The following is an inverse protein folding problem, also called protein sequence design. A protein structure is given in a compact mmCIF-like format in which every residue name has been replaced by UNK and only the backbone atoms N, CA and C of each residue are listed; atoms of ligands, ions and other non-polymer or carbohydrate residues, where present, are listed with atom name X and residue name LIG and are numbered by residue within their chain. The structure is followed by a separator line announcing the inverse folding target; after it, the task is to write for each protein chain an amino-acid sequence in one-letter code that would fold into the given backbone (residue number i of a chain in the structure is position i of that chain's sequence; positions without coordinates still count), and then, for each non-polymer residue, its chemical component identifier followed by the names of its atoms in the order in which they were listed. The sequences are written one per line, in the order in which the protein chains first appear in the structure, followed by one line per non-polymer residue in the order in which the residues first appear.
data_IF_733402984334
#
_entry.id   IF_733402984334
#
_cell.length_a   1.000
_cell.length_b   1.000
_cell.length_c   1.000
_cell.angle_alpha   90.00
_cell.angle_beta   90.00
_cell.angle_gamma   90.00
#
_symmetry.space_group_name_H-M   'P 1'
#
loop_
_entity.id
_entity.type
_entity.pdbx_description
1 polymer ?
#
# COMPACT_ATOMS: atom_id res chain seq x y z
N UNK A 1 5.67 -31.77 9.38
CA UNK A 1 4.05 -32.52 8.91
C UNK A 1 3.17 -31.04 8.53
N UNK A 2 3.20 -31.14 7.31
CA UNK A 2 1.78 -30.14 6.48
C UNK A 2 1.69 -30.61 4.96
N UNK A 3 0.70 -31.62 4.77
CA UNK A 3 0.33 -32.24 3.97
C UNK A 3 0.07 -31.98 3.08
N UNK A 4 0.15 -31.26 1.74
CA UNK A 4 -1.17 -30.46 0.36
C UNK A 4 -1.47 -31.71 0.13
N UNK A 5 -3.25 -32.02 -0.66
CA UNK A 5 -3.30 -32.53 -1.31
C UNK A 5 -2.44 -32.82 -2.77
N UNK A 6 -2.31 -34.09 -2.65
CA UNK A 6 -1.65 -34.82 -4.36
C UNK A 6 -2.68 -34.43 -5.37
N UNK A 7 -2.19 -33.65 -6.61
CA UNK A 7 -2.85 -33.93 -7.89
C UNK A 7 -4.11 -33.68 -8.18
N UNK A 8 -4.90 -34.46 -7.33
CA UNK A 8 -6.65 -34.36 -7.48
C UNK A 8 -7.12 -33.56 -6.60
N UNK A 9 -7.05 -32.53 -5.67
CA UNK A 9 -8.10 -32.56 -4.50
C UNK A 9 -8.47 -31.13 -4.92
N UNK A 10 -9.66 -31.63 -5.44
CA UNK A 10 -10.72 -30.14 -5.50
C UNK A 10 -10.88 -29.16 -4.75
N UNK A 11 -11.06 -28.31 -5.10
CA UNK A 11 -11.31 -26.73 -3.78
C UNK A 11 -12.89 -27.41 -3.07
N UNK A 12 -12.77 -27.58 -1.90
CA UNK A 12 -13.29 -28.54 -0.94
C UNK A 12 -14.42 -27.06 -0.75
N UNK A 13 -15.49 -27.32 -0.83
CA UNK A 13 -16.46 -26.37 0.17
C UNK A 13 -16.15 -25.61 1.27
N UNK A 14 -15.09 -26.58 2.26
CA UNK A 14 -14.33 -26.17 3.65
C UNK A 14 -13.41 -24.74 3.18
N UNK A 15 -12.62 -25.09 2.01
CA UNK A 15 -11.78 -24.51 1.45
C UNK A 15 -12.31 -23.11 1.16
N UNK A 16 -13.56 -22.87 0.29
CA UNK A 16 -14.27 -21.93 -0.01
C UNK A 16 -14.67 -20.95 0.71
N UNK A 17 -15.15 -21.57 1.55
CA UNK A 17 -15.71 -20.94 3.55
C UNK A 17 -14.67 -20.28 3.90
N UNK A 18 -13.47 -21.07 4.31
CA UNK A 18 -12.26 -20.57 4.74
C UNK A 18 -11.71 -19.09 3.58
N UNK A 19 -12.32 -18.89 2.53
CA UNK A 19 -11.75 -18.12 1.37
C UNK A 19 -12.26 -16.94 1.97
N UNK A 20 -13.99 -17.17 2.29
CA UNK A 20 -15.47 -16.01 2.00
C UNK A 20 -15.08 -15.20 3.38
N UNK A 21 -14.56 -16.11 4.68
CA UNK A 21 -14.65 -15.70 5.84
C UNK A 21 -13.10 -15.32 5.87
N UNK A 22 -11.92 -15.33 5.39
CA UNK A 22 -11.49 -14.36 5.43
C UNK A 22 -10.53 -13.10 4.51
N UNK A 23 -12.09 -13.05 3.81
CA UNK A 23 -11.81 -12.02 2.71
C UNK A 23 -13.49 -11.36 3.13
N UNK A 24 -14.23 -11.34 3.70
CA UNK A 24 -15.50 -10.86 4.03
C UNK A 24 -15.02 -8.72 3.85
N UNK A 25 -13.97 -8.83 5.02
CA UNK A 25 -13.61 -7.28 5.15
C UNK A 25 -13.31 -6.49 3.65
N UNK A 26 -12.88 -7.34 2.63
CA UNK A 26 -12.65 -6.74 1.63
C UNK A 26 -13.63 -6.00 0.12
N UNK A 27 -13.40 -5.40 -0.54
CA UNK A 27 -14.34 -5.00 -1.13
C UNK A 27 -14.42 -5.67 -2.63
N UNK A 28 -15.88 -5.94 -2.99
CA UNK A 28 -15.41 -7.22 -4.20
C UNK A 28 -15.31 -6.47 -4.99
N UNK A 29 -15.15 -5.55 -5.08
CA UNK A 29 -14.50 -5.06 -6.80
C UNK A 29 -13.15 -5.08 -6.69
N UNK A 30 -12.52 -3.97 -6.22
CA UNK A 30 -10.91 -4.63 -5.61
C UNK A 30 -10.62 -6.08 -5.84
N UNK A 31 -11.45 -6.66 -4.81
CA UNK A 31 -10.90 -8.31 -4.79
C UNK A 31 -11.12 -8.92 -6.24
N UNK A 32 -11.83 -8.49 -6.87
CA UNK A 32 -11.64 -9.44 -8.51
C UNK A 32 -10.64 -8.51 -9.21
N UNK A 33 -10.00 -7.75 -8.89
CA UNK A 33 -9.02 -6.77 -9.43
C UNK A 33 -7.89 -7.75 -9.46
N UNK A 34 -7.75 -7.63 -7.63
CA UNK A 34 -6.69 -8.64 -7.55
C UNK A 34 -7.24 -10.19 -7.67
N UNK A 35 -7.54 -10.87 -7.80
CA UNK A 35 -7.97 -12.14 -8.30
C UNK A 35 -7.30 -12.50 -9.70
N UNK A 36 -8.00 -11.63 -10.63
CA UNK A 36 -7.76 -11.40 -11.62
C UNK A 36 -6.22 -11.42 -12.03
N UNK A 37 -5.23 -10.54 -11.22
CA UNK A 37 -4.29 -10.22 -11.38
C UNK A 37 -3.32 -11.45 -11.15
N UNK A 38 -3.06 -12.00 -10.21
CA UNK A 38 -2.78 -13.11 -9.47
C UNK A 38 -3.11 -14.29 -10.20
N UNK A 39 -4.10 -14.27 -10.66
CA UNK A 39 -4.38 -15.51 -12.05
C UNK A 39 -3.46 -15.10 -12.80
N UNK A 40 -3.08 -14.04 -13.53
CA UNK A 40 -2.54 -14.08 -14.60
C UNK A 40 -0.43 -14.34 -14.59
N UNK A 41 -0.05 -14.31 -13.12
CA UNK A 41 1.24 -14.12 -12.48
C UNK A 41 1.48 -15.90 -11.86
N UNK A 42 0.48 -16.21 -11.66
CA UNK A 42 0.54 -17.36 -11.13
C UNK A 42 0.28 -18.70 -11.75
N UNK A 43 0.69 -19.93 -11.48
CA UNK A 43 0.25 -21.10 -12.10
C UNK A 43 -0.67 -21.51 -10.94
N UNK A 44 -0.77 -21.20 -10.04
CA UNK A 44 -1.52 -22.01 -8.71
C UNK A 44 -2.61 -20.96 -7.99
N UNK A 45 -3.30 -22.06 -7.38
CA UNK A 45 -4.45 -21.14 -6.93
C UNK A 45 -3.83 -20.38 -5.31
N UNK A 46 -3.84 -18.95 -5.46
CA UNK A 46 -3.02 -17.83 -5.03
C UNK A 46 -3.90 -18.12 -3.10
N UNK A 47 -2.71 -18.04 -2.38
CA UNK A 47 -3.38 -18.21 -0.98
C UNK A 47 -3.75 -17.33 -0.22
N UNK A 48 -4.61 -17.27 0.84
CA UNK A 48 -5.31 -15.90 0.88
C UNK A 48 -4.63 -14.53 1.58
N UNK A 49 -3.21 -15.05 2.11
CA UNK A 49 -2.06 -14.35 2.16
C UNK A 49 -1.48 -13.32 0.90
N UNK A 50 -1.93 -13.92 -0.10
CA UNK A 50 -1.20 -13.58 -1.09
C UNK A 50 -2.42 -12.21 -1.89
N UNK A 51 -3.53 -12.88 -1.97
CA UNK A 51 -4.69 -12.18 -2.06
C UNK A 51 -5.01 -10.61 -1.32
N UNK A 52 -4.35 -10.92 0.25
CA UNK A 52 -4.59 -10.00 1.01
C UNK A 52 -2.92 -8.74 0.45
N UNK A 53 -2.31 -9.61 0.48
CA UNK A 53 -0.54 -8.62 0.16
C UNK A 53 -0.83 -7.94 -1.11
N UNK A 54 -1.43 -8.19 -2.24
CA UNK A 54 -2.05 -7.68 -3.36
C UNK A 54 -2.93 -6.76 -3.05
N UNK A 55 -4.09 -7.08 -2.76
CA UNK A 55 -4.74 -6.51 -2.58
C UNK A 55 -4.83 -5.01 -1.64
N UNK A 56 -3.60 -5.12 -0.77
CA UNK A 56 -3.45 -4.24 -0.03
C UNK A 56 -2.34 -3.03 -0.54
N UNK A 57 -1.40 -3.70 -1.83
CA UNK A 57 -0.86 -3.18 -2.72
C UNK A 57 -1.67 -2.04 -3.63
N UNK A 58 -2.86 -2.78 -4.20
CA UNK A 58 -3.59 -1.87 -4.71
C UNK A 58 -4.04 -0.93 -4.50
N UNK A 59 -4.87 -0.96 -3.27
CA UNK A 59 -5.60 -0.47 -2.14
C UNK A 59 -4.69 0.92 -1.61
N UNK A 60 -3.68 0.54 -0.98
CA UNK A 60 -3.19 1.62 -0.71
C UNK A 60 -2.08 2.52 -1.75
N UNK A 61 -3.12 3.50 -2.25
CA UNK A 61 -2.19 4.47 -3.02
C UNK A 61 -1.35 5.17 -2.04
N UNK A 62 0.23 4.45 -2.00
CA UNK A 62 1.33 5.06 -1.55
C UNK A 62 1.82 5.95 -2.19
N UNK A 63 2.36 7.30 -1.91
CA UNK A 63 3.15 7.74 -3.36
C UNK A 63 4.27 7.22 -3.52
N UNK A 64 5.27 7.37 -4.56
CA UNK A 64 5.95 6.27 -5.23
C UNK A 64 7.42 7.35 -4.34
N UNK A 65 8.22 6.56 -4.24
CA UNK A 65 9.41 6.96 -3.11
C UNK A 65 10.19 8.49 -3.53
N UNK A 66 10.16 8.53 -5.06
CA UNK A 66 10.62 9.63 -5.27
C UNK A 66 9.72 10.92 -4.75
N UNK A 67 7.98 10.60 -5.28
CA UNK A 67 7.08 11.39 -4.82
C UNK A 67 7.14 11.64 -3.85
N UNK A 68 7.06 10.82 -2.77
CA UNK A 68 7.33 10.92 -1.02
C UNK A 68 8.27 11.89 -0.79
N UNK A 69 9.75 11.50 -1.67
CA UNK A 69 10.42 12.50 -1.48
C UNK A 69 10.96 14.10 -1.60
N UNK A 70 10.29 13.97 -2.90
CA UNK A 70 9.53 15.53 -3.60
C UNK A 70 8.82 16.26 -2.33
N UNK A 71 7.85 15.54 -1.77
CA UNK A 71 7.09 16.55 -0.89
C UNK A 71 7.81 16.46 0.30
N UNK A 72 8.30 15.54 0.99
CA UNK A 72 9.16 16.02 2.18
C UNK A 72 10.07 17.33 1.61
N UNK A 73 10.49 17.60 0.95
CA UNK A 73 11.46 18.61 0.19
C UNK A 73 10.83 19.72 -0.03
N UNK A 74 9.22 19.74 -0.71
CA UNK A 74 8.37 20.44 -0.43
C UNK A 74 8.15 21.50 0.34
N UNK A 75 7.86 20.23 1.42
CA UNK A 75 6.99 20.61 2.81
C UNK A 75 8.42 20.99 3.99
N UNK A 76 9.32 21.25 3.85
CA UNK A 76 10.44 20.76 4.34
C UNK A 76 11.03 22.55 4.18
N UNK A 77 10.73 22.76 3.27
CA UNK A 77 11.09 24.81 2.41
C UNK A 77 9.94 25.26 2.77
N UNK A 78 8.40 24.76 3.11
CA UNK A 78 7.60 25.90 3.57
C UNK A 78 7.45 25.73 5.01
N UNK A 79 8.09 24.88 5.73
CA UNK A 79 8.10 25.03 7.09
C UNK A 79 9.46 25.91 7.44
N UNK A 80 10.32 25.73 6.81
CA UNK A 80 11.67 26.35 7.31
C UNK A 80 11.32 28.26 6.70
N UNK A 81 10.58 28.55 5.96
CA UNK A 81 10.35 30.44 5.96
C UNK A 81 8.61 30.34 6.43
N UNK A 82 8.60 29.24 7.81
CA UNK A 82 7.50 29.74 8.25
C UNK A 82 5.69 29.96 7.29
N UNK A 83 5.74 29.38 5.87
CA UNK A 83 4.74 29.75 4.95
C UNK A 83 3.76 28.82 4.93
N UNK A 84 3.59 27.34 6.55
CA UNK A 84 2.59 26.49 6.46
C UNK A 84 2.77 26.32 7.42
N UNK A 85 1.26 25.80 8.04
CA UNK A 85 1.66 25.20 9.62
C UNK A 85 1.42 23.80 9.71
N UNK A 86 1.86 23.43 10.59
CA UNK A 86 2.34 21.96 10.34
C UNK A 86 1.32 20.79 10.32
N UNK A 87 -0.19 21.42 10.84
CA UNK A 87 -1.31 21.00 10.53
C UNK A 87 -2.00 20.14 9.28
N UNK A 88 -1.24 21.17 8.51
CA UNK A 88 -1.61 21.21 7.14
C UNK A 88 -0.78 19.84 6.43
N UNK A 89 0.53 19.39 7.17
CA UNK A 89 1.38 18.53 6.47
C UNK A 89 0.55 17.51 6.45
N UNK A 90 0.80 16.38 5.09
CA UNK A 90 -0.09 15.14 4.93
C UNK A 90 0.78 13.96 6.22
N UNK A 91 -0.29 13.26 6.62
CA UNK A 91 -0.08 12.34 7.68
C UNK A 91 1.29 11.66 7.34
N UNK A 92 1.72 11.22 6.09
CA UNK A 92 2.80 10.16 5.27
C UNK A 92 3.98 11.09 5.15
N UNK A 93 3.76 12.14 5.01
CA UNK A 93 4.73 13.54 4.84
C UNK A 93 5.33 13.25 6.19
N UNK A 94 4.60 13.50 7.46
CA UNK A 94 5.29 13.63 9.34
C UNK A 94 5.55 12.27 9.33
N UNK A 95 4.93 11.22 9.39
CA UNK A 95 5.55 10.04 9.51
C UNK A 95 6.55 9.53 9.04
N UNK A 96 7.02 9.98 7.72
CA UNK A 96 8.60 9.65 6.95
C UNK A 96 9.37 10.85 7.87
N UNK A 97 9.27 11.93 8.09
CA UNK A 97 10.01 13.13 8.41
C UNK A 97 10.26 13.12 10.16
N UNK A 98 9.28 12.19 10.69
CA UNK A 98 9.80 11.16 12.26
C UNK A 98 10.62 10.07 11.63
N UNK A 99 10.88 9.62 10.96
CA UNK A 99 11.44 8.48 10.56
C UNK A 99 13.25 9.17 10.22
N UNK A 100 12.92 9.71 9.74
CA UNK A 100 14.36 10.71 9.05
C UNK A 100 14.82 11.62 10.51
N UNK A 101 14.62 11.76 11.52
CA UNK A 101 14.90 12.47 12.50
C UNK A 101 14.10 13.67 12.74
N UNK A 102 13.39 13.96 11.96
CA UNK A 102 12.37 15.41 12.37
C UNK A 102 12.91 16.37 11.45
N UNK A 103 12.11 17.26 11.70
CA UNK A 103 12.14 18.71 10.88
C UNK A 103 13.78 19.19 11.13
N UNK A 104 14.21 19.22 11.72
CA UNK A 104 15.53 20.12 12.57
C UNK A 104 16.78 18.90 12.01
N UNK A 105 16.51 17.61 12.27
CA UNK A 105 17.61 16.75 11.04
C UNK A 105 18.26 17.48 9.47
N UNK A 106 16.72 17.32 9.49
CA UNK A 106 16.56 17.41 7.42
C UNK A 106 17.06 18.71 7.47
N UNK A 107 17.22 19.90 8.07
CA UNK A 107 17.57 21.08 8.23
C UNK A 107 19.11 21.31 8.27
N UNK A 108 19.20 20.55 8.95
CA UNK A 108 20.69 21.07 9.14
C UNK A 108 21.84 20.19 8.50
N UNK A 109 21.30 19.72 7.51
CA UNK A 109 21.78 18.81 6.52
C UNK A 109 23.55 18.52 6.44
N UNK A 110 23.97 18.38 7.24
CA UNK A 110 25.62 18.04 7.65
C UNK A 110 25.94 17.15 6.86
N UNK A 111 25.19 15.82 6.58
CA UNK A 111 25.29 14.59 5.87
C UNK A 111 25.00 14.13 4.52
N UNK A 112 24.76 15.55 3.73
CA UNK A 112 24.41 15.60 2.59
C UNK A 112 23.19 15.09 1.77
N UNK A 113 22.34 15.28 1.08
CA UNK A 113 21.16 15.50 0.66
C UNK A 113 20.51 13.89 0.13
N UNK A 114 22.12 13.53 -0.15
CA UNK A 114 21.73 12.13 -1.34
C UNK A 114 22.00 11.10 -0.21
N UNK A 115 22.92 11.21 0.94
CA UNK A 115 22.81 9.96 2.08
C UNK A 115 21.15 10.17 2.52
N UNK A 116 20.31 11.51 3.01
CA UNK A 116 19.17 11.84 3.58
C UNK A 116 18.31 10.75 3.11
N UNK A 117 18.17 11.33 1.26
CA UNK A 117 17.37 10.66 0.24
C UNK A 117 17.53 8.98 0.20
N UNK A 118 18.75 8.25 0.28
CA UNK A 118 19.17 7.07 0.28
C UNK A 118 18.56 6.34 2.38
N UNK A 119 18.32 7.16 3.25
CA UNK A 119 17.61 6.87 4.22
C UNK A 119 16.23 6.69 3.94
N UNK A 120 15.23 7.83 3.04
CA UNK A 120 14.06 8.05 3.02
C UNK A 120 13.78 6.76 2.28
N UNK A 121 14.31 6.48 1.12
CA UNK A 121 13.82 5.30 0.21
C UNK A 121 13.73 4.27 1.16
N UNK A 122 14.42 3.68 2.02
CA UNK A 122 14.60 2.26 2.72
C UNK A 122 13.50 2.64 3.93
N UNK A 123 12.99 4.24 4.25
CA UNK A 123 12.08 4.10 4.86
C UNK A 123 11.17 4.20 4.38
N UNK A 124 10.76 4.32 3.09
CA UNK A 124 9.09 4.47 2.10
C UNK A 124 9.18 3.15 2.17
N UNK A 125 10.38 1.90 1.91
CA UNK A 125 9.74 0.69 1.68
C UNK A 125 9.36 -0.14 2.84
N UNK A 126 9.67 0.39 4.07
CA UNK A 126 9.44 -0.27 5.66
C UNK A 126 8.05 0.53 5.62
N UNK A 127 7.82 1.76 5.32
CA UNK A 127 6.28 2.03 6.04
C UNK A 127 5.33 1.53 5.28
N UNK A 128 5.75 0.94 3.56
CA UNK A 128 4.87 0.39 2.24
C UNK A 128 4.67 -1.48 3.22
N UNK A 129 5.78 -1.75 3.30
CA UNK A 129 5.72 -3.17 3.95
C UNK A 129 4.78 -3.02 5.29
N UNK A 130 4.63 -1.80 6.74
CA UNK A 130 4.10 -1.76 7.19
C UNK A 130 2.91 -1.62 7.25
N UNK A 131 2.09 -0.96 6.12
CA UNK A 131 1.26 -0.91 5.60
C UNK A 131 0.05 -2.06 4.92
N UNK A 132 0.57 -2.71 4.30
CA UNK A 132 0.45 -4.17 3.59
C UNK A 132 0.74 -5.09 5.02
N UNK A 133 1.46 -5.21 6.11
CA UNK A 133 1.10 -6.05 6.63
C UNK A 133 -0.17 -5.45 7.93
N UNK A 134 -0.55 -4.54 7.91
CA UNK A 134 -1.69 -3.99 8.69
C UNK A 134 -3.10 -4.31 8.14
N UNK A 135 -3.19 -4.29 6.79
CA UNK A 135 -4.00 -5.05 5.77
C UNK A 135 -3.84 -7.05 6.14
N UNK A 136 -3.31 -7.27 5.96
CA UNK A 136 -2.81 -8.72 5.98
C UNK A 136 -3.39 -8.85 7.45
N UNK A 137 -2.80 -8.18 8.16
CA UNK A 137 -3.68 -8.77 10.05
C UNK A 137 -5.24 -8.13 10.13
N UNK A 138 -6.20 -8.06 9.03
CA UNK A 138 -7.39 -7.22 9.33
C UNK A 138 -7.35 -5.92 9.68
N UNK A 139 -6.74 -5.10 9.98
CA UNK A 139 -6.25 -3.89 10.57
C UNK A 139 -7.00 -2.55 9.06
N UNK A 140 -7.82 -3.02 8.32
CA UNK A 140 -7.99 -2.05 7.74
C UNK A 140 -8.80 -0.75 8.01
N UNK A 141 -9.49 -1.34 8.99
CA UNK A 141 -9.96 0.15 9.62
C UNK A 141 -9.01 1.31 9.90
N UNK A 142 -7.85 1.13 10.24
CA UNK A 142 -6.69 2.16 10.77
C UNK A 142 -6.06 2.28 9.36
N UNK A 143 -6.32 1.95 8.39
CA UNK A 143 -5.32 2.42 7.25
C UNK A 143 -6.33 3.88 6.31
N UNK A 144 -6.99 4.32 7.37
CA UNK A 144 -6.83 5.63 7.03
C UNK A 144 -6.56 7.07 5.98
N UNK A 145 -5.57 6.34 5.00
CA UNK A 145 -4.90 7.36 4.11
C UNK A 145 -5.69 7.56 3.09
N UNK A 146 -6.48 8.88 3.28
CA UNK A 146 -7.76 9.59 2.43
C UNK A 146 -7.05 9.93 0.95
N UNK A 147 -7.27 8.95 -0.30
CA UNK A 147 -7.61 9.41 -1.58
C UNK A 147 -8.25 8.15 -1.72
N UNK A 148 -9.58 9.33 -2.21
CA UNK A 148 -11.06 8.53 -3.24
C UNK A 148 -10.49 7.01 -4.12
N UNK A 149 -10.73 6.35 -4.09
CA UNK A 149 -10.74 5.02 -4.75
C UNK A 149 -11.96 5.27 -6.25
N UNK A 150 -11.43 6.41 -7.02
CA UNK A 150 -11.64 6.44 -8.40
C UNK A 150 -11.35 5.10 -8.83
N UNK A 151 -12.35 3.70 -8.76
CA UNK A 151 -11.82 3.00 -9.82
C UNK A 151 -12.45 3.29 -11.17
N UNK A 152 -11.92 3.02 -11.86
CA UNK A 152 -12.22 4.00 -12.98
C UNK A 152 -13.29 3.23 -13.82
N UNK A 153 -14.59 4.08 -13.52
CA UNK A 153 -15.52 3.77 -14.89
C UNK A 153 -14.98 3.76 -15.88
N UNK A 154 -14.13 3.05 -16.71
CA UNK A 154 -13.38 3.09 -18.08
C UNK A 154 -13.95 2.01 -18.44
N UNK A 155 -15.01 1.51 -18.20
CA UNK A 155 -15.44 0.42 -19.82
C UNK A 155 -16.58 1.25 -20.46
N UNK A 156 -16.33 2.00 -21.31
CA UNK A 156 -17.55 2.17 -22.66
C UNK A 156 -17.34 0.46 -23.46
N UNK A 157 -18.13 -0.26 -22.67
CA UNK A 157 -19.07 -0.99 -24.16
C UNK A 157 -19.35 -0.16 -25.49
N UNK A 158 -18.95 0.00 -26.31
CA UNK A 158 -19.26 0.70 -27.74
C UNK A 158 -20.27 -1.07 -28.06
N UNK A 159 -21.32 -0.73 -28.38
CA UNK A 159 -21.98 -1.80 -29.21
C UNK A 159 -21.60 -1.88 -30.56
N UNK A 160 -21.57 -3.65 -31.03
CA UNK A 160 -20.93 -3.39 -32.44
C UNK A 160 -22.30 -3.35 -33.28
N UNK A 161 -22.34 -2.19 -33.90
CA UNK A 161 -22.77 -2.10 -35.31
C UNK A 161 -22.39 -2.59 -36.36
#
# INVERSE_FOLDING_TARGET
MNSFPKKSGGFTPENVQAYAEELIDLDYGGLQVVIRTLIRTEDWFPAIAAIRREYAAQAISYPDADQLWREVLRWMRATQFGRQRLAEVPPYVLEMVEFLGGWRELGDNRGGMDTIRAHALRAHAMMHDRAIRRVQCGQLKQLKFSTDLKIGSGIKASPPG
#
